data_IF_672114276014
#
_entry.id   IF_672114276014
#
_cell.length_a   1.000
_cell.length_b   1.000
_cell.length_c   1.000
_cell.angle_alpha   90.00
_cell.angle_beta   90.00
_cell.angle_gamma   90.00
#
_symmetry.space_group_name_H-M   'P 1'
#
loop_
_entity.id
_entity.type
_entity.pdbx_description
1 polymer ?
#
# COMPACT_ATOMS: atom_id res chain seq x y z
N UNK A 1 -0.40 6.27 36.08
CA UNK A 1 -1.62 5.70 36.59
C UNK A 1 -0.91 4.40 37.00
N UNK A 2 -1.49 3.96 37.74
CA UNK A 2 -1.63 2.72 38.44
C UNK A 2 -1.93 1.46 37.78
N UNK A 3 -1.89 0.78 37.55
CA UNK A 3 -2.21 -0.53 36.77
C UNK A 3 -3.31 -1.68 37.82
N UNK A 4 -4.68 -1.77 37.40
CA UNK A 4 -5.26 -2.24 38.10
C UNK A 4 -6.74 -1.42 38.96
N UNK A 5 -6.57 -0.25 39.03
CA UNK A 5 -7.63 0.79 40.04
C UNK A 5 -8.98 0.73 39.19
N UNK A 6 -10.23 -0.13 39.99
CA UNK A 6 -11.58 0.33 39.08
C UNK A 6 -11.84 1.65 39.45
N UNK A 7 -12.75 2.08 38.83
CA UNK A 7 -13.24 3.12 38.52
C UNK A 7 -14.62 3.39 39.93
N UNK A 8 -14.91 3.99 40.48
CA UNK A 8 -15.92 4.25 41.04
C UNK A 8 -17.10 4.18 40.17
N UNK A 9 -18.59 3.68 40.60
CA UNK A 9 -19.51 3.33 40.00
C UNK A 9 -20.11 4.71 39.48
N UNK A 10 -19.70 5.52 40.23
CA UNK A 10 -20.42 7.08 40.03
C UNK A 10 -19.58 8.08 39.04
N UNK A 11 -18.39 7.89 39.34
CA UNK A 11 -17.06 7.85 37.95
C UNK A 11 -17.55 7.68 37.13
N UNK A 12 -18.04 5.76 36.69
CA UNK A 12 -18.17 5.58 35.72
C UNK A 12 -19.67 6.04 35.24
N UNK A 13 -20.72 5.83 35.56
CA UNK A 13 -21.81 7.09 35.29
C UNK A 13 -21.38 8.54 34.59
N UNK A 14 -20.79 9.10 35.46
CA UNK A 14 -20.49 10.75 34.97
C UNK A 14 -19.87 10.30 33.53
N UNK A 15 -18.20 9.80 33.54
CA UNK A 15 -17.46 9.48 32.66
C UNK A 15 -18.93 8.68 31.21
N UNK A 16 -19.57 8.02 31.41
CA UNK A 16 -20.21 7.39 30.38
C UNK A 16 -21.56 8.61 29.78
N UNK A 17 -21.69 9.56 30.50
CA UNK A 17 -22.44 10.51 30.20
C UNK A 17 -21.69 11.21 29.33
N UNK A 18 -20.52 11.90 29.83
CA UNK A 18 -19.92 12.85 29.31
C UNK A 18 -19.21 11.94 27.80
N UNK A 19 -19.07 10.92 27.47
CA UNK A 19 -18.68 10.06 26.00
C UNK A 19 -19.44 9.90 25.08
N UNK A 20 -20.74 9.74 26.07
CA UNK A 20 -22.47 9.38 25.12
C UNK A 20 -22.57 10.99 24.59
N UNK A 21 -22.58 12.13 25.47
CA UNK A 21 -22.45 14.02 24.73
C UNK A 21 -21.29 13.93 23.19
N UNK A 22 -20.45 13.77 24.18
CA UNK A 22 -18.74 14.31 23.20
C UNK A 22 -18.95 13.28 21.97
N UNK A 23 -19.77 11.67 21.77
CA UNK A 23 -19.96 11.01 20.69
C UNK A 23 -21.26 11.26 19.81
N UNK A 24 -21.96 11.60 20.26
CA UNK A 24 -23.51 12.26 19.65
C UNK A 24 -23.41 13.54 19.09
N UNK A 25 -22.19 14.48 19.06
CA UNK A 25 -21.67 15.26 18.81
C UNK A 25 -21.14 15.49 17.25
N UNK A 26 -20.27 14.34 17.27
CA UNK A 26 -20.34 13.72 15.90
C UNK A 26 -20.57 13.82 14.24
N UNK A 27 -22.04 14.25 14.94
CA UNK A 27 -22.93 14.10 13.95
C UNK A 27 -23.37 15.45 13.61
N UNK A 28 -22.99 16.52 14.26
CA UNK A 28 -23.37 17.80 14.72
C UNK A 28 -22.51 18.97 13.32
N UNK A 29 -22.74 20.52 13.10
CA UNK A 29 -22.03 21.28 12.25
C UNK A 29 -20.96 21.83 13.40
N UNK A 30 -19.59 21.46 13.04
CA UNK A 30 -18.56 22.81 13.00
C UNK A 30 -17.87 22.75 14.40
N UNK A 31 -17.23 21.93 14.67
CA UNK A 31 -15.98 22.07 15.26
C UNK A 31 -14.98 20.96 15.03
N UNK A 32 -13.85 20.85 14.64
CA UNK A 32 -13.33 20.33 13.66
C UNK A 32 -12.35 19.06 14.34
N UNK A 33 -13.02 17.81 14.40
CA UNK A 33 -12.92 16.73 15.25
C UNK A 33 -12.16 16.05 15.19
N UNK A 34 -10.57 16.66 15.06
CA UNK A 34 -9.81 15.91 15.37
C UNK A 34 -9.18 15.64 16.85
N UNK A 35 -9.50 14.03 16.86
CA UNK A 35 -9.15 13.68 18.20
C UNK A 35 -10.37 13.61 19.47
N UNK A 36 -11.75 13.09 19.23
CA UNK A 36 -12.25 13.04 20.47
C UNK A 36 -11.76 11.81 21.39
N UNK A 37 -10.68 11.45 21.23
CA UNK A 37 -10.08 10.45 22.65
C UNK A 37 -9.23 11.95 23.13
N UNK A 38 -8.31 12.60 22.52
CA UNK A 38 -7.75 13.63 23.21
C UNK A 38 -8.69 14.42 24.24
N UNK A 39 -9.96 14.96 23.60
CA UNK A 39 -11.29 15.69 24.03
C UNK A 39 -11.59 14.97 25.67
N UNK A 40 -12.14 14.11 25.41
CA UNK A 40 -12.35 12.73 26.60
C UNK A 40 -10.95 12.60 27.72
N UNK A 41 -9.80 12.81 27.17
CA UNK A 41 -8.68 12.64 28.23
C UNK A 41 -8.62 13.94 29.40
N UNK A 42 -8.77 14.89 28.20
CA UNK A 42 -9.00 16.45 28.94
C UNK A 42 -10.01 16.57 29.80
N UNK A 43 -11.16 16.24 29.38
CA UNK A 43 -12.83 16.42 30.34
C UNK A 43 -12.48 15.61 31.66
N UNK A 44 -12.24 14.11 31.20
CA UNK A 44 -11.89 13.26 32.27
C UNK A 44 -10.65 13.41 33.41
N UNK A 45 -9.49 14.06 32.93
CA UNK A 45 -8.37 13.67 33.20
C UNK A 45 -7.97 12.57 33.66
N UNK A 46 -8.37 11.94 32.48
CA UNK A 46 -7.92 10.31 32.39
C UNK A 46 -6.94 10.19 31.22
N UNK A 47 -5.41 8.70 31.64
CA UNK A 47 -5.38 8.49 30.43
C UNK A 47 -5.96 7.69 29.05
N UNK A 48 -5.68 8.12 27.97
CA UNK A 48 -6.14 7.55 26.61
C UNK A 48 -6.74 5.89 26.65
N UNK A 49 -5.43 5.01 27.24
CA UNK A 49 -5.82 3.88 27.80
C UNK A 49 -7.36 3.91 28.13
N UNK A 50 -7.25 4.62 29.59
CA UNK A 50 -8.47 4.33 29.77
C UNK A 50 -9.69 5.13 29.69
N UNK A 51 -9.67 5.93 28.83
CA UNK A 51 -10.85 6.10 27.76
C UNK A 51 -11.29 5.08 26.99
N UNK A 52 -10.11 4.11 26.46
CA UNK A 52 -10.62 3.36 25.77
C UNK A 52 -11.40 1.91 26.40
N UNK A 53 -10.72 1.53 27.89
CA UNK A 53 -11.80 0.39 28.49
C UNK A 53 -13.22 1.39 28.90
N UNK A 54 -13.26 2.37 29.05
CA UNK A 54 -14.71 2.72 29.93
C UNK A 54 -15.30 2.96 28.06
N UNK A 55 -15.13 3.14 27.16
CA UNK A 55 -16.06 3.14 25.71
C UNK A 55 -15.89 1.62 25.37
N UNK A 56 -14.91 0.43 25.81
CA UNK A 56 -15.46 -0.64 25.37
C UNK A 56 -16.84 -1.26 26.66
N UNK A 57 -16.22 -0.98 27.61
CA UNK A 57 -17.37 -1.17 29.00
C UNK A 57 -18.71 -0.51 28.62
N UNK A 58 -18.83 0.65 28.22
CA UNK A 58 -20.26 1.16 27.54
C UNK A 58 -20.82 0.47 26.57
N UNK A 59 -19.88 0.00 25.55
CA UNK A 59 -20.21 -0.59 24.25
C UNK A 59 -21.11 -1.89 24.53
N UNK A 60 -20.32 -2.69 25.36
CA UNK A 60 -20.67 -4.07 26.05
C UNK A 60 -22.49 -3.71 26.64
N UNK A 61 -22.22 -3.19 27.77
CA UNK A 61 -23.55 -2.30 28.18
C UNK A 61 -24.09 -2.24 27.52
N UNK A 62 -24.44 -1.32 26.59
CA UNK A 62 -25.63 -1.42 25.34
C UNK A 62 -25.55 -2.22 24.95
N UNK A 63 -25.24 -3.62 23.98
CA UNK A 63 -25.14 -4.57 23.59
C UNK A 63 -26.11 -5.22 24.76
N UNK A 64 -25.85 -5.35 25.49
CA UNK A 64 -26.47 -6.37 26.61
C UNK A 64 -27.47 -6.29 26.56
N UNK A 65 -28.17 -4.33 27.06
CA UNK A 65 -29.57 -3.86 26.62
C UNK A 65 -30.12 -4.15 25.74
N UNK A 66 -29.60 -4.51 24.69
CA UNK A 66 -29.98 -4.76 23.08
C UNK A 66 -30.51 -6.36 23.48
N UNK A 67 -29.24 -6.95 23.40
CA UNK A 67 -29.88 -8.24 23.11
C UNK A 67 -31.10 -8.54 24.68
N UNK A 68 -30.90 -7.91 26.22
CA UNK A 68 -32.05 -8.61 26.52
C UNK A 68 -33.75 -7.63 26.20
N UNK A 69 -33.64 -6.60 25.26
CA UNK A 69 -34.78 -6.08 24.62
C UNK A 69 -35.66 -6.58 23.94
N UNK A 70 -34.21 -7.57 22.73
CA UNK A 70 -34.64 -7.95 21.88
C UNK A 70 -35.53 -9.91 22.36
N UNK A 71 -34.87 -10.12 23.40
CA UNK A 71 -35.23 -11.24 23.71
C UNK A 71 -37.09 -11.13 24.78
N UNK A 72 -37.05 -9.86 25.17
CA UNK A 72 -38.78 -9.35 25.56
C UNK A 72 -39.19 -9.23 24.20
N UNK A 73 -38.98 -8.56 23.00
CA UNK A 73 -39.65 -8.71 21.82
C UNK A 73 -40.23 -9.86 21.45
N UNK A 74 -39.05 -11.11 21.55
CA UNK A 74 -40.12 -11.90 20.97
C UNK A 74 -40.58 -13.47 22.02
N UNK A 75 -41.20 -12.81 23.29
CA UNK A 75 -42.12 -13.31 24.17
C UNK A 75 -43.53 -13.23 23.59
N UNK A 76 -44.04 -12.24 22.46
CA UNK A 76 -45.03 -12.22 21.86
C UNK A 76 -45.50 -13.64 20.92
N UNK A 77 -44.87 -14.67 20.93
CA UNK A 77 -44.57 -15.39 20.06
C UNK A 77 -44.35 -17.02 20.55
N UNK A 78 -45.49 -17.32 20.54
CA UNK A 78 -45.56 -19.07 20.98
C UNK A 78 -44.56 -19.62 20.43
N UNK A 79 -43.75 -20.04 21.01
CA UNK A 79 -43.23 -21.45 21.07
C UNK A 79 -41.53 -21.44 22.06
N UNK A 80 -41.32 -22.92 22.90
CA UNK A 80 -40.32 -23.12 23.29
C UNK A 80 -39.10 -23.12 22.79
N UNK A 81 -38.04 -22.38 23.51
CA UNK A 81 -36.16 -22.97 23.76
C UNK A 81 -35.65 -23.83 23.09
N UNK A 82 -35.16 -23.40 22.26
CA UNK A 82 -33.50 -23.99 21.95
C UNK A 82 -32.51 -22.75 22.23
N UNK A 83 -31.88 -23.50 23.12
CA UNK A 83 -30.73 -22.31 24.01
C UNK A 83 -29.63 -22.55 22.86
N UNK A 84 -29.71 -20.45 22.42
CA UNK A 84 -28.53 -20.33 21.04
C UNK A 84 -27.18 -21.38 22.18
N UNK A 85 -26.56 -21.85 21.44
CA UNK A 85 -25.42 -22.81 21.54
C UNK A 85 -24.28 -21.75 21.68
N UNK A 86 -23.11 -21.82 22.57
CA UNK A 86 -22.29 -20.62 22.34
C UNK A 86 -20.98 -20.60 20.91
N UNK A 87 -21.85 -19.56 20.42
CA UNK A 87 -20.60 -18.83 19.43
C UNK A 87 -18.77 -19.16 19.72
N UNK A 88 -18.80 -19.72 19.34
CA UNK A 88 -17.57 -20.14 18.80
C UNK A 88 -16.76 -18.76 18.45
N UNK A 89 -15.46 -18.76 19.14
CA UNK A 89 -14.68 -17.37 18.33
C UNK A 89 -14.65 -17.69 17.30
N UNK A 90 -15.35 -16.51 16.45
CA UNK A 90 -14.54 -16.37 14.71
C UNK A 90 -13.24 -16.43 14.43
N UNK A 91 -12.62 -18.07 13.97
CA UNK A 91 -11.79 -18.33 13.61
C UNK A 91 -11.21 -16.77 12.74
N UNK A 92 -10.22 -16.41 13.07
CA UNK A 92 -9.38 -15.03 11.80
C UNK A 92 -8.68 -15.80 10.85
N UNK A 93 -9.26 -15.76 9.71
CA UNK A 93 -8.92 -17.54 9.15
C UNK A 93 -7.39 -15.69 8.69
N UNK A 94 -5.99 -16.96 9.51
CA UNK A 94 -4.85 -16.12 8.87
C UNK A 94 -5.21 -15.99 7.37
N UNK A 95 -4.98 -14.83 6.71
CA UNK A 95 -4.80 -14.47 5.49
C UNK A 95 -4.17 -15.06 4.66
N UNK A 96 -3.92 -14.74 2.96
CA UNK A 96 -3.26 -15.58 2.30
C UNK A 96 -2.06 -14.71 2.64
N UNK A 97 -0.84 -14.91 2.10
CA UNK A 97 0.96 -14.90 2.68
C UNK A 97 0.88 -14.04 0.96
N UNK A 98 1.25 -12.70 1.61
CA UNK A 98 1.79 -11.06 0.56
C UNK A 98 2.34 -11.78 0.05
N UNK A 99 2.09 -11.87 -1.71
CA UNK A 99 3.27 -11.97 -2.64
C UNK A 99 3.59 -10.80 -2.77
N UNK A 100 5.13 -10.88 -1.85
CA UNK A 100 6.73 -10.15 -2.28
C UNK A 100 6.86 -10.48 -4.15
N UNK A 101 7.19 -9.06 -4.48
CA UNK A 101 7.98 -9.72 -5.85
C UNK A 101 9.85 -9.23 -5.77
N UNK A 102 10.34 -10.02 -6.14
CA UNK A 102 11.95 -9.49 -6.22
C UNK A 102 11.98 -8.05 -6.98
N UNK A 103 13.01 -7.68 -7.55
CA UNK A 103 12.93 -6.38 -8.29
C UNK A 103 13.11 -6.52 -10.01
N UNK A 104 13.82 -7.80 -9.87
CA UNK A 104 13.87 -8.23 -11.40
C UNK A 104 12.41 -8.64 -11.76
N UNK A 105 11.31 -9.24 -11.20
CA UNK A 105 10.28 -9.18 -11.69
C UNK A 105 9.39 -8.43 -11.45
N UNK A 106 9.47 -7.20 -10.39
CA UNK A 106 8.93 -5.63 -11.23
C UNK A 106 9.43 -4.84 -12.15
N UNK A 107 10.62 -5.09 -12.80
CA UNK A 107 11.42 -4.81 -13.80
C UNK A 107 10.49 -5.53 -15.05
N UNK A 108 10.59 -7.14 -14.80
CA UNK A 108 9.66 -7.40 -16.31
C UNK A 108 8.28 -6.99 -16.46
N UNK A 109 7.27 -6.67 -15.05
CA UNK A 109 6.29 -6.08 -15.60
C UNK A 109 6.34 -4.71 -16.26
N UNK A 110 7.20 -3.88 -15.32
CA UNK A 110 7.80 -2.77 -16.51
C UNK A 110 7.96 -2.59 -18.05
N UNK A 111 8.96 -3.57 -18.27
CA UNK A 111 9.21 -4.16 -19.47
C UNK A 111 8.29 -4.27 -20.08
N UNK A 112 7.40 -5.18 -19.80
CA UNK A 112 5.80 -5.95 -20.19
C UNK A 112 4.77 -4.87 -20.86
N UNK A 113 5.20 -3.84 -19.83
CA UNK A 113 3.75 -2.62 -19.71
C UNK A 113 4.55 -2.00 -20.60
N UNK A 114 5.58 -1.56 -20.83
CA UNK A 114 6.60 -0.76 -22.42
C UNK A 114 6.56 -1.24 -23.39
N UNK A 115 6.42 -3.01 -23.74
CA UNK A 115 6.29 -3.40 -24.80
C UNK A 115 5.23 -3.50 -25.35
N UNK A 116 3.39 -3.56 -24.68
CA UNK A 116 2.15 -3.20 -24.83
C UNK A 116 2.22 -1.95 -25.40
N UNK A 117 3.16 -0.47 -24.93
CA UNK A 117 2.61 0.56 -25.44
C UNK A 117 3.80 0.52 -26.33
N UNK A 118 4.88 0.49 -26.82
CA UNK A 118 5.39 0.49 -28.34
C UNK A 118 4.69 -0.27 -29.37
N UNK A 119 3.69 -1.66 -29.07
CA UNK A 119 2.97 -1.89 -29.99
C UNK A 119 1.59 -1.30 -30.43
N UNK A 120 1.73 -0.35 -29.55
CA UNK A 120 0.33 0.48 -29.25
C UNK A 120 -0.77 0.20 -28.51
N UNK A 121 -1.06 -0.65 -27.79
CA UNK A 121 -1.56 -1.90 -27.52
C UNK A 121 -1.77 -0.92 -26.35
N UNK A 122 -2.87 -0.72 -25.93
CA UNK A 122 -3.39 -0.08 -24.31
C UNK A 122 -3.14 -0.84 -23.46
N UNK A 123 -2.73 -0.59 -22.22
CA UNK A 123 -1.93 -1.85 -21.26
C UNK A 123 -3.00 -1.76 -20.07
N UNK A 124 -4.18 -2.37 -20.45
CA UNK A 124 -5.40 -2.93 -19.40
C UNK A 124 -4.62 -4.31 -18.39
N UNK A 125 -4.76 -4.47 -17.02
CA UNK A 125 -4.64 -5.58 -16.54
C UNK A 125 -4.88 -7.03 -16.86
N UNK A 126 -5.69 -7.04 -18.08
CA UNK A 126 -6.10 -8.16 -18.44
C UNK A 126 -5.22 -8.04 -19.85
N UNK A 127 -4.59 -7.48 -20.36
CA UNK A 127 -3.32 -7.75 -21.35
C UNK A 127 -2.22 -7.65 -20.71
N UNK A 128 -2.22 -6.82 -19.89
CA UNK A 128 -0.68 -7.00 -19.22
C UNK A 128 -0.73 -8.14 -18.86
N UNK A 129 -1.23 -8.70 -17.99
CA UNK A 129 -1.52 -10.33 -17.42
C UNK A 129 -1.19 -11.23 -18.64
N UNK A 130 -1.85 -11.24 -19.40
CA UNK A 130 -1.78 -12.60 -20.58
C UNK A 130 -0.36 -12.34 -20.98
N UNK A 131 0.42 -11.06 -21.43
CA UNK A 131 1.22 -10.58 -21.85
C UNK A 131 2.59 -11.39 -21.25
N UNK A 132 2.10 -10.87 -19.77
CA UNK A 132 3.55 -11.24 -18.78
C UNK A 132 3.41 -12.98 -18.92
N UNK A 133 2.32 -13.82 -18.76
CA UNK A 133 2.29 -15.45 -18.44
C UNK A 133 2.66 -16.28 -19.79
N UNK A 134 2.69 -15.07 -20.93
CA UNK A 134 3.22 -15.60 -21.89
C UNK A 134 4.57 -15.47 -22.52
N UNK A 135 5.28 -14.66 -21.61
CA UNK A 135 6.83 -14.13 -21.84
C UNK A 135 7.47 -14.90 -20.94
N UNK A 136 6.62 -15.15 -19.53
CA UNK A 136 7.04 -15.83 -18.32
C UNK A 136 5.67 -16.39 -17.50
N UNK A 137 5.50 -18.12 -18.10
CA UNK A 137 4.68 -19.08 -17.60
C UNK A 137 4.93 -19.33 -16.43
N UNK A 138 5.76 -18.99 -15.49
CA UNK A 138 6.17 -19.26 -14.34
C UNK A 138 5.83 -17.83 -12.84
N UNK A 139 5.36 -17.01 -13.57
CA UNK A 139 5.35 -15.84 -12.96
C UNK A 139 4.26 -15.98 -11.91
N UNK A 140 4.71 -15.48 -10.94
CA UNK A 140 4.12 -15.48 -9.35
C UNK A 140 2.44 -14.90 -9.32
N UNK A 141 2.43 -14.30 -10.34
CA UNK A 141 1.26 -13.40 -10.36
C UNK A 141 0.30 -14.13 -11.33
N UNK A 142 -1.14 -14.86 -10.49
CA UNK A 142 -1.75 -15.27 -11.74
C UNK A 142 -3.08 -14.80 -11.71
N UNK A 143 -3.21 -13.58 -10.42
CA UNK A 143 -4.80 -13.09 -10.20
C UNK A 143 -4.66 -11.32 -10.94
N UNK A 144 -5.79 -10.89 -11.77
CA UNK A 144 -5.79 -10.00 -11.77
C UNK A 144 -5.89 -8.57 -10.63
N UNK A 145 -6.19 -9.41 -9.59
CA UNK A 145 -6.03 -8.27 -8.28
C UNK A 145 -5.02 -8.29 -8.04
N UNK A 146 -4.36 -9.77 -8.08
CA UNK A 146 -2.90 -9.99 -7.64
C UNK A 146 -1.83 -8.76 -8.62
N UNK A 147 -2.08 -8.43 -9.10
CA UNK A 147 -1.12 -8.05 -10.11
C UNK A 147 -1.77 -6.59 -10.06
N UNK A 148 -2.95 -5.96 -9.70
CA UNK A 148 -3.28 -4.70 -9.39
C UNK A 148 -2.51 -3.95 -8.24
N UNK A 149 -2.99 -5.32 -7.24
CA UNK A 149 -2.15 -4.60 -6.02
C UNK A 149 -0.73 -4.31 -6.49
N UNK A 150 -0.14 -5.02 -7.09
CA UNK A 150 1.29 -5.02 -6.98
C UNK A 150 1.61 -4.26 -7.83
N UNK A 151 1.17 -3.60 -9.05
CA UNK A 151 1.22 -2.41 -9.68
C UNK A 151 1.01 -1.42 -8.70
N UNK A 152 0.12 -1.25 -7.78
CA UNK A 152 0.21 0.17 -6.78
C UNK A 152 1.37 0.35 -5.80
N UNK A 153 2.02 -0.75 -5.77
CA UNK A 153 3.20 -0.83 -4.75
C UNK A 153 4.41 -0.47 -5.76
N UNK A 154 4.30 -1.02 -6.99
CA UNK A 154 5.56 -0.43 -7.59
C UNK A 154 5.52 0.75 -7.89
N UNK A 155 4.27 1.78 -8.17
CA UNK A 155 4.45 2.82 -8.16
C UNK A 155 3.49 3.21 -9.62
N UNK A 156 2.90 2.39 -9.83
CA UNK A 156 1.77 2.52 -11.24
C UNK A 156 0.36 3.04 -10.67
N UNK A 157 -0.18 4.37 -11.41
CA UNK A 157 -1.19 4.60 -11.32
C UNK A 157 -2.49 5.14 -12.24
N UNK A 158 -3.52 5.04 -12.27
CA UNK A 158 -4.32 5.15 -12.81
C UNK A 158 -4.55 6.57 -12.99
N UNK A 159 -4.30 7.67 -14.34
CA UNK A 159 -4.77 8.72 -14.28
C UNK A 159 -6.11 8.64 -15.51
N UNK A 160 -7.45 9.78 -14.43
CA UNK A 160 -8.50 9.77 -15.35
C UNK A 160 -7.86 10.94 -16.95
N UNK A 161 -7.94 10.35 -17.82
CA UNK A 161 -7.65 11.18 -19.28
C UNK A 161 -9.42 11.06 -19.67
N UNK A 162 -9.42 12.67 -20.27
CA UNK A 162 -10.89 12.98 -21.61
C UNK A 162 -11.61 11.91 -21.49
N UNK A 163 -11.13 10.51 -21.75
CA UNK A 163 -11.87 9.54 -22.77
C UNK A 163 -11.83 8.46 -21.10
N UNK A 164 -10.74 8.08 -20.80
CA UNK A 164 -10.27 6.80 -20.12
C UNK A 164 -9.76 6.85 -18.87
N UNK A 165 -9.57 5.62 -17.74
CA UNK A 165 -8.98 5.62 -17.08
C UNK A 165 -7.72 4.92 -17.36
N UNK A 166 -6.49 5.93 -17.44
CA UNK A 166 -4.84 5.08 -17.67
C UNK A 166 -3.96 4.47 -17.04
N UNK A 167 -4.15 3.48 -17.30
CA UNK A 167 -2.52 2.91 -16.00
C UNK A 167 -0.79 3.54 -16.80
N UNK A 168 -1.01 4.25 -15.92
CA UNK A 168 0.19 5.39 -16.03
C UNK A 168 1.74 4.82 -15.50
N UNK A 169 2.58 4.51 -15.70
CA UNK A 169 4.00 4.44 -15.03
C UNK A 169 4.24 5.40 -13.66
N UNK A 170 5.19 5.01 -13.00
CA UNK A 170 5.50 6.16 -11.70
C UNK A 170 6.22 7.38 -12.84
N UNK A 171 5.95 8.68 -12.38
CA UNK A 171 6.47 9.87 -12.64
C UNK A 171 8.09 9.99 -12.68
N UNK A 172 8.76 9.37 -11.44
CA UNK A 172 9.92 9.28 -11.23
C UNK A 172 10.97 8.37 -12.69
N UNK A 173 10.32 7.07 -12.67
CA UNK A 173 10.82 6.03 -13.94
C UNK A 173 10.67 6.95 -14.97
N UNK A 174 9.62 7.98 -15.16
CA UNK A 174 9.57 8.05 -16.65
C UNK A 174 10.37 9.56 -16.77
N UNK A 175 11.06 10.13 -15.92
CA UNK A 175 11.77 11.36 -15.97
C UNK A 175 13.18 10.81 -15.76
N UNK A 176 13.20 9.80 -15.57
CA UNK A 176 14.46 8.75 -15.80
C UNK A 176 15.00 8.32 -17.00
N UNK A 177 13.81 7.97 -17.84
CA UNK A 177 14.04 6.95 -19.11
C UNK A 177 13.70 8.51 -20.09
N UNK A 178 13.17 9.43 -19.77
CA UNK A 178 13.08 10.56 -20.48
C UNK A 178 15.07 11.04 -20.62
N UNK A 179 15.33 11.47 -19.50
CA UNK A 179 16.73 12.05 -19.27
C UNK A 179 18.03 10.91 -19.88
N UNK A 180 17.80 9.61 -19.77
CA UNK A 180 18.13 8.47 -19.97
C UNK A 180 18.87 8.88 -21.51
N UNK A 181 17.09 8.45 -21.80
CA UNK A 181 17.21 8.83 -24.09
C UNK A 181 17.66 9.61 -24.57
N UNK A 182 17.56 11.46 -23.40
CA UNK A 182 18.23 12.38 -24.45
C UNK A 182 19.67 12.18 -24.36
N UNK A 183 20.57 11.45 -22.90
CA UNK A 183 21.70 11.52 -22.88
C UNK A 183 21.98 10.06 -24.26
N UNK A 184 21.44 9.23 -24.68
CA UNK A 184 21.51 8.29 -25.69
C UNK A 184 21.77 9.04 -27.21
N UNK A 185 20.71 9.44 -27.16
CA UNK A 185 20.63 10.50 -28.89
C UNK A 185 21.34 11.62 -28.98
N UNK A 186 22.05 12.16 -27.40
CA UNK A 186 23.34 13.42 -28.09
C UNK A 186 24.34 12.45 -27.87
N UNK A 187 24.49 11.37 -27.82
CA UNK A 187 25.92 10.22 -27.37
C UNK A 187 26.02 9.64 -29.52
N UNK A 188 24.44 8.94 -29.60
CA UNK A 188 24.08 8.57 -31.12
C UNK A 188 24.57 9.90 -32.07
N UNK A 189 24.30 10.93 -32.00
CA UNK A 189 24.81 12.20 -32.93
C UNK A 189 26.54 12.62 -32.93
N UNK A 190 26.74 12.54 -31.61
CA UNK A 190 28.56 12.76 -32.10
C UNK A 190 29.20 11.38 -32.00
N UNK A 191 28.46 9.99 -32.69
CA UNK A 191 28.63 9.18 -33.53
C UNK A 191 29.58 8.18 -32.36
N UNK A 192 29.14 8.23 -30.59
CA UNK A 192 30.49 7.97 -29.95
C UNK A 192 29.50 5.94 -30.10
N UNK A 193 31.10 5.26 -29.81
CA UNK A 193 29.99 4.21 -30.10
C UNK A 193 29.55 3.44 -28.52
N UNK A 194 28.65 3.25 -29.02
CA UNK A 194 27.43 2.81 -27.77
C UNK A 194 27.98 1.07 -27.18
N UNK A 195 28.74 0.83 -26.52
CA UNK A 195 28.90 -0.20 -25.65
C UNK A 195 27.21 -0.85 -24.52
N UNK A 196 26.23 -1.86 -24.59
CA UNK A 196 25.55 -1.99 -23.99
C UNK A 196 26.23 -2.85 -23.12
N UNK A 197 26.52 -2.59 -21.76
CA UNK A 197 27.37 -3.31 -21.01
C UNK A 197 25.77 -4.48 -19.76
N UNK A 198 25.63 -5.77 -20.80
CA UNK A 198 25.07 -6.33 -20.09
C UNK A 198 25.96 -7.10 -18.78
N UNK A 199 25.11 -6.92 -17.99
CA UNK A 199 25.51 -6.59 -16.08
C UNK A 199 26.39 -8.22 -16.09
N UNK A 200 27.99 -7.83 -16.20
CA UNK A 200 28.69 -9.34 -15.94
C UNK A 200 29.91 -9.36 -15.78
N UNK A 201 30.45 -8.07 -16.19
CA UNK A 201 31.91 -8.24 -15.72
C UNK A 201 32.73 -6.59 -15.15
N UNK A 202 32.62 -6.93 -14.08
CA UNK A 202 33.27 -6.31 -13.28
C UNK A 202 34.73 -6.54 -12.98
N UNK A 203 35.86 -6.31 -13.99
CA UNK A 203 36.70 -6.89 -13.83
C UNK A 203 37.15 -6.46 -12.46
N UNK A 204 37.69 -7.61 -12.16
CA UNK A 204 38.29 -8.06 -10.20
C UNK A 204 39.19 -7.57 -10.54
N UNK A 205 39.92 -6.40 -11.08
CA UNK A 205 41.55 -6.06 -10.92
C UNK A 205 41.23 -4.26 -11.34
N UNK A 206 39.83 -3.41 -11.01
CA UNK A 206 39.73 -2.18 -11.25
C UNK A 206 39.59 -1.67 -10.11
N UNK A 207 40.93 -0.94 -9.65
CA UNK A 207 40.49 -0.28 -8.52
C UNK A 207 39.88 0.75 -8.10
N UNK A 208 39.56 1.55 -7.75
CA UNK A 208 38.84 2.68 -7.91
C UNK A 208 39.42 3.75 -7.40
N UNK A 209 39.97 4.61 -8.72
CA UNK A 209 40.13 5.98 -8.45
C UNK A 209 38.88 7.00 -8.03
N UNK A 210 39.30 7.23 -6.80
CA UNK A 210 37.53 8.00 -5.82
C UNK A 210 37.54 9.63 -7.47
N UNK A 211 36.39 9.04 -8.41
CA UNK A 211 35.75 10.04 -8.61
C UNK A 211 34.19 9.52 -8.53
N UNK A 212 33.86 10.16 -7.04
CA UNK A 212 31.95 9.77 -6.56
C UNK A 212 31.06 10.77 -7.02
N UNK A 213 29.93 10.00 -7.96
CA UNK A 213 28.79 10.10 -7.28
C UNK A 213 28.27 8.79 -7.67
N UNK A 214 27.66 8.21 -6.24
CA UNK A 214 27.33 6.67 -6.27
C UNK A 214 25.45 6.98 -7.32
N UNK A 215 25.92 6.15 -8.19
CA UNK A 215 24.30 5.91 -9.03
C UNK A 215 24.82 4.00 -9.07
N UNK A 216 24.53 3.87 -8.18
CA UNK A 216 24.34 2.06 -7.94
C UNK A 216 22.78 1.50 -8.82
N UNK A 217 23.16 0.90 -9.76
CA UNK A 217 21.90 0.50 -10.38
C UNK A 217 21.73 1.39 -12.08
N UNK A 218 22.83 2.06 -12.34
CA UNK A 218 22.33 2.14 -13.87
C UNK A 218 23.61 2.18 -14.90
N UNK A 219 23.37 0.79 -15.48
CA UNK A 219 24.56 0.71 -16.66
C UNK A 219 25.81 2.08 -16.88
N UNK A 220 26.72 1.70 -16.07
CA UNK A 220 27.78 2.84 -16.25
C UNK A 220 28.22 2.60 -17.57
N UNK A 221 28.15 3.62 -18.75
CA UNK A 221 29.19 3.83 -19.87
C UNK A 221 30.47 4.78 -19.77
N UNK A 222 31.31 3.89 -20.29
CA UNK A 222 32.76 3.91 -20.65
C UNK A 222 33.06 4.79 -21.67
N UNK A 223 33.47 5.69 -22.21
CA UNK A 223 33.85 6.58 -23.34
C UNK A 223 35.15 6.11 -23.20
N UNK A 224 35.53 5.69 -24.50
CA UNK A 224 36.40 5.65 -25.26
C UNK A 224 36.76 6.48 -26.20
N UNK A 225 37.35 7.39 -26.22
CA UNK A 225 38.02 8.25 -27.25
C UNK A 225 39.09 7.94 -27.55
N UNK A 226 38.50 6.97 -29.61
CA UNK A 226 39.31 6.89 -29.95
C UNK A 226 40.06 7.87 -30.50
N UNK A 227 41.41 7.72 -30.33
CA UNK A 227 42.17 8.67 -30.82
C UNK A 227 42.30 8.22 -32.32
N UNK A 228 42.21 8.96 -33.57
CA UNK A 228 42.69 8.79 -34.64
C UNK A 228 44.34 8.83 -34.88
N UNK A 229 44.87 7.36 -34.71
CA UNK A 229 46.15 6.76 -35.20
C UNK A 229 46.18 6.48 -36.15
N UNK A 230 46.29 7.15 -37.25
CA UNK A 230 46.73 7.75 -38.37
C UNK A 230 47.98 6.41 -38.46
N UNK A 231 48.17 5.75 -39.49
CA UNK A 231 49.10 4.63 -39.94
C UNK A 231 49.32 4.80 -40.92
N UNK A 232 49.60 5.22 -42.04
CA UNK A 232 49.63 4.86 -43.15
C UNK A 232 50.91 3.81 -43.44
#
# INVERSE_FOLDING_TARGET
>A
MPRGQEFSKEFKQLAFSIIEFVEKEKSGPSIPLNNVNGRLQALLGISERSVYYLKSELKALVKEQEDSTRLRRSSSASSPSVLPSPSSPKKQNAGRPKIQLTTLEQDTIRLTFHLLLKDKIYPTLENLLSALLAQEPDFPIRSRMSLHRQLKLIGFKYRQTKKANVLMDATAFQAQRAVYFRKLEELRSSKAVLYYHDETWMNRNEEKTVSGLMMKDLVAFEIVKEKDSGWQ
#
